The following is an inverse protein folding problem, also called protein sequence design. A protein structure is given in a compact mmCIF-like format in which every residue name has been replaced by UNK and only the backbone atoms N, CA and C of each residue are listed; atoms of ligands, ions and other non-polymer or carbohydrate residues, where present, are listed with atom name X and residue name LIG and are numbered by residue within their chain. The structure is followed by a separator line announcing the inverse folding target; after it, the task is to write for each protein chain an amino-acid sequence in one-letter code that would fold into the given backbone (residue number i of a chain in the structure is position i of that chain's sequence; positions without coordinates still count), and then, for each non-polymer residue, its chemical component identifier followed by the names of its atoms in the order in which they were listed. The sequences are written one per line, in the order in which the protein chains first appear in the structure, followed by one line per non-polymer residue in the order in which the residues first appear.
data_IF_729375140850
#
_entry.id   IF_729375140850
#
_cell.length_a   1.000
_cell.length_b   1.000
_cell.length_c   1.000
_cell.angle_alpha   90.00
_cell.angle_beta   90.00
_cell.angle_gamma   90.00
#
_symmetry.space_group_name_H-M   'P 1'
#
loop_
_entity.id
_entity.type
_entity.pdbx_description
1 polymer ?
#
# COMPACT_ATOMS: atom_id res chain seq x y z
N UNK A 1 -4.15 -5.66 1.10
CA UNK A 1 -3.59 -4.52 1.80
C UNK A 1 -4.35 -3.43 0.99
N UNK A 2 -4.95 -3.07 -0.01
CA UNK A 2 -5.86 -1.81 -1.00
C UNK A 2 -6.95 -2.23 -0.66
N UNK A 3 -7.61 -3.67 -0.59
CA UNK A 3 -8.84 -4.24 0.14
C UNK A 3 -9.16 -3.40 1.03
N UNK A 4 -8.30 -4.34 2.27
CA UNK A 4 -8.58 -4.23 3.45
C UNK A 4 -8.37 -2.36 4.39
N UNK A 5 -7.60 -1.47 3.70
CA UNK A 5 -8.08 -0.22 3.63
C UNK A 5 -9.17 0.41 3.57
N UNK A 6 -8.98 0.13 2.25
CA UNK A 6 -10.61 0.55 1.48
C UNK A 6 -11.61 0.70 2.42
N UNK A 7 -11.97 -0.61 3.07
CA UNK A 7 -12.89 -0.97 4.34
C UNK A 7 -12.92 -0.08 5.36
N UNK A 8 -11.57 0.19 5.89
CA UNK A 8 -11.38 1.01 7.03
C UNK A 8 -11.41 2.51 6.82
N UNK A 9 -12.39 3.48 6.70
CA UNK A 9 -11.97 4.92 6.54
C UNK A 9 -11.43 5.96 7.90
N UNK A 10 -11.41 5.08 8.43
CA UNK A 10 -10.74 5.81 9.67
C UNK A 10 -9.24 5.96 9.65
N UNK A 11 -8.84 4.48 9.36
CA UNK A 11 -7.53 4.06 9.08
C UNK A 11 -7.01 4.97 7.60
N UNK A 12 -7.74 4.85 7.24
CA UNK A 12 -7.38 5.71 5.66
C UNK A 12 -7.06 7.12 5.81
N UNK A 13 -7.66 7.52 6.48
CA UNK A 13 -7.82 8.91 6.81
C UNK A 13 -6.45 9.16 7.80
N UNK A 14 -6.22 8.52 8.46
CA UNK A 14 -5.31 8.85 9.68
C UNK A 14 -4.03 8.34 8.88
N UNK A 15 -3.60 7.65 7.81
CA UNK A 15 -3.06 6.88 6.57
C UNK A 15 -2.64 8.74 5.78
N UNK A 16 -3.35 8.75 5.10
CA UNK A 16 -2.79 10.52 4.20
C UNK A 16 -3.13 11.21 5.19
N UNK A 17 -3.29 11.49 6.25
CA UNK A 17 -3.24 12.93 7.44
C UNK A 17 -1.74 12.51 7.46
N UNK A 18 -1.06 11.16 8.27
CA UNK A 18 0.32 11.09 8.44
C UNK A 18 1.45 11.12 7.60
N UNK A 19 1.17 11.11 6.30
CA UNK A 19 2.04 11.15 4.66
C UNK A 19 1.89 12.89 4.36
N UNK A 20 1.09 13.64 4.63
CA UNK A 20 1.16 14.68 4.49
C UNK A 20 1.37 15.58 5.32
N UNK A 21 1.46 14.83 6.71
CA UNK A 21 2.09 15.71 8.24
C UNK A 21 3.88 15.29 7.81
N UNK A 22 4.09 14.05 7.60
CA UNK A 22 5.74 13.94 6.99
C UNK A 22 6.22 14.41 5.70
N UNK A 23 5.50 15.09 4.66
CA UNK A 23 5.43 15.61 3.48
C UNK A 23 5.55 17.49 4.03
N UNK A 24 4.65 17.91 5.28
CA UNK A 24 4.74 19.24 5.52
C UNK A 24 6.03 19.39 6.16
N UNK A 25 6.33 18.79 7.37
CA UNK A 25 6.88 19.24 8.64
C UNK A 25 7.95 18.41 8.75
N UNK A 26 8.38 17.26 7.56
CA UNK A 26 9.74 16.17 8.10
C UNK A 26 10.19 16.13 6.18
N UNK A 27 11.04 16.91 5.82
CA UNK A 27 11.30 17.26 4.49
C UNK A 27 12.70 15.94 4.36
N UNK A 28 13.23 15.48 5.37
CA UNK A 28 14.25 14.24 4.92
C UNK A 28 13.30 13.10 5.13
N UNK A 29 12.10 12.72 5.42
CA UNK A 29 11.81 11.04 5.48
C UNK A 29 10.87 11.02 4.16
N UNK A 30 10.81 12.17 3.21
CA UNK A 30 9.78 12.13 2.00
C UNK A 30 10.57 10.73 0.57
N UNK A 31 11.59 9.98 1.46
CA UNK A 31 11.94 8.73 0.71
C UNK A 31 11.96 7.61 0.57
N UNK A 32 10.75 7.22 1.63
CA UNK A 32 10.32 6.32 2.42
C UNK A 32 9.28 6.16 2.63
N UNK A 33 7.63 7.19 2.26
CA UNK A 33 6.56 6.76 2.62
C UNK A 33 5.68 5.69 2.01
N UNK A 34 5.15 4.45 2.47
CA UNK A 34 4.28 3.90 2.22
C UNK A 34 3.03 4.59 1.02
N UNK A 35 2.29 5.73 1.42
CA UNK A 35 2.03 6.62 0.35
C UNK A 35 2.37 7.22 -0.63
N UNK A 36 2.26 6.76 -1.81
CA UNK A 36 2.85 7.35 -2.74
C UNK A 36 1.28 8.25 -3.47
N UNK A 37 1.48 9.89 -2.53
CA UNK A 37 0.51 10.64 -2.81
C UNK A 37 0.85 11.48 -4.21
N UNK A 38 0.11 10.63 -5.47
CA UNK A 38 0.20 11.51 -6.64
C UNK A 38 -0.73 10.28 -7.44
N UNK A 39 -1.88 10.17 -8.00
CA UNK A 39 -2.38 9.17 -8.63
C UNK A 39 -1.96 8.30 -9.67
N UNK A 40 -0.95 7.85 -9.54
CA UNK A 40 -0.13 6.96 -10.59
C UNK A 40 -1.07 5.73 -9.99
N UNK A 41 -1.09 4.74 -11.05
CA UNK A 41 -1.80 3.30 -10.50
C UNK A 41 -0.12 2.51 -11.44
N UNK A 42 0.36 2.07 -9.95
CA UNK A 42 1.96 1.74 -10.30
C UNK A 42 1.80 0.35 -11.35
N UNK A 43 2.09 0.39 -12.45
CA UNK A 43 2.32 -0.93 -13.46
C UNK A 43 3.10 -1.82 -12.71
N UNK A 44 2.36 -2.97 -12.49
CA UNK A 44 3.36 -3.90 -11.21
C UNK A 44 3.35 -4.97 -13.11
N UNK A 45 4.72 -4.70 -13.77
CA UNK A 45 4.64 -5.30 -14.76
C UNK A 45 4.98 -6.96 -14.26
N UNK A 46 5.23 -6.95 -12.96
CA UNK A 46 5.59 -8.53 -12.50
C UNK A 46 4.72 -8.79 -11.22
N UNK A 47 3.54 -8.73 -11.77
CA UNK A 47 2.26 -9.57 -10.86
C UNK A 47 2.97 -11.57 -10.53
N UNK A 48 2.52 -11.43 -9.36
CA UNK A 48 2.49 -13.08 -9.32
C UNK A 48 1.29 -13.84 -10.07
N UNK A 49 1.72 -14.75 -10.74
CA UNK A 49 0.34 -15.56 -11.62
C UNK A 49 -0.68 -15.95 -10.80
N UNK A 50 -2.18 -15.24 -10.91
CA UNK A 50 -3.05 -15.14 -10.24
C UNK A 50 -3.53 -14.32 -9.17
N UNK A 51 -2.56 -13.26 -9.17
CA UNK A 51 -2.83 -12.07 -8.38
C UNK A 51 -4.20 -10.97 -8.53
N UNK A 52 -4.76 -10.80 -9.86
CA UNK A 52 -5.31 -10.65 -10.40
C UNK A 52 -6.88 -10.96 -9.96
N UNK A 53 -6.33 -12.49 -9.92
CA UNK A 53 -7.76 -13.64 -9.85
C UNK A 53 -7.77 -13.98 -7.81
N UNK A 54 -7.07 -13.43 -7.05
CA UNK A 54 -7.56 -13.87 -6.04
C UNK A 54 -8.71 -12.70 -5.51
N UNK A 55 -9.51 -13.25 -4.43
CA UNK A 55 -10.74 -12.78 -4.02
C UNK A 55 -10.52 -11.32 -3.65
N UNK A 56 -9.52 -10.24 -2.79
CA UNK A 56 -9.17 -9.11 -2.65
C UNK A 56 -8.88 -8.44 -3.88
N UNK A 57 -8.64 -9.16 -4.81
CA UNK A 57 -8.38 -8.14 -6.49
C UNK A 57 -9.74 -7.97 -6.97
N UNK A 58 -10.47 -8.85 -6.99
CA UNK A 58 -11.95 -8.81 -7.52
C UNK A 58 -12.93 -7.98 -6.40
N UNK A 59 -12.52 -7.99 -4.99
CA UNK A 59 -13.38 -7.17 -4.57
C UNK A 59 -13.09 -5.93 -3.93
N UNK A 60 -11.89 -5.16 -4.69
CA UNK A 60 -11.62 -4.09 -5.39
C UNK A 60 -12.04 -3.96 -6.39
N UNK A 61 -12.03 -4.35 -7.36
CA UNK A 61 -12.36 -4.36 -8.71
C UNK A 61 -14.67 -3.97 -8.72
N UNK A 62 -14.72 -4.50 -7.98
CA UNK A 62 -16.11 -5.01 -7.53
C UNK A 62 -16.78 -3.31 -7.04
N UNK A 63 -15.61 -2.76 -6.27
CA UNK A 63 -15.89 -1.85 -5.13
C UNK A 63 -15.66 -0.65 -6.19
N UNK A 64 -14.83 -0.77 -7.02
CA UNK A 64 -14.54 0.53 -7.83
C UNK A 64 -15.56 0.57 -8.79
N UNK A 65 -15.70 -0.44 -9.39
CA UNK A 65 -17.21 -0.61 -10.48
C UNK A 65 -18.51 0.05 -9.56
N UNK A 66 -18.64 -0.27 -8.28
CA UNK A 66 -19.74 -0.13 -7.34
C UNK A 66 -19.60 2.16 -7.47
N UNK A 67 -18.85 2.28 -7.65
CA UNK A 67 -18.14 4.01 -6.96
C UNK A 67 -18.56 4.65 -8.57
N UNK A 68 -18.07 3.86 -9.14
CA UNK A 68 -17.96 4.57 -10.87
C UNK A 68 -19.58 4.64 -11.16
N UNK A 69 -20.41 3.85 -11.03
CA UNK A 69 -21.44 3.78 -11.46
C UNK A 69 -22.48 4.83 -10.57
N UNK A 70 -22.07 5.32 -9.53
CA UNK A 70 -22.37 6.61 -8.21
C UNK A 70 -21.94 8.31 -8.65
N UNK A 71 -20.53 7.33 -9.21
CA UNK A 71 -20.30 9.17 -9.57
C UNK A 71 -20.25 9.23 -10.98
N UNK A 72 -20.28 10.96 -11.21
CA UNK A 72 -20.90 11.60 -12.25
C UNK A 72 -20.16 10.69 -13.52
N UNK A 73 -20.47 11.63 -14.97
CA UNK A 73 -19.67 11.01 -16.17
C UNK A 73 -18.95 12.39 -15.78
N UNK A 74 -19.67 13.44 -15.71
CA UNK A 74 -19.08 14.78 -16.09
C UNK A 74 -17.97 14.99 -14.34
N UNK A 75 -16.91 15.81 -14.70
CA UNK A 75 -16.22 16.17 -13.82
C UNK A 75 -16.61 17.43 -13.11
N UNK A 76 -17.15 17.97 -14.26
CA UNK A 76 -18.75 19.49 -13.43
C UNK A 76 -18.91 19.07 -12.26
N UNK A 77 -19.70 18.22 -12.33
CA UNK A 77 -20.92 17.47 -11.54
C UNK A 77 -20.22 17.12 -10.38
N UNK A 78 -19.16 16.77 -10.08
CA UNK A 78 -18.13 15.70 -9.23
C UNK A 78 -18.07 16.70 -8.07
N UNK A 79 -17.97 17.76 -7.40
CA UNK A 79 -18.15 18.73 -6.74
C UNK A 79 -19.54 18.86 -5.76
N UNK A 80 -20.70 18.61 -6.36
CA UNK A 80 -22.14 18.39 -5.89
C UNK A 80 -22.04 17.09 -5.93
N UNK A 81 -21.85 16.42 -6.72
CA UNK A 81 -21.87 14.79 -6.23
C UNK A 81 -21.15 14.57 -5.03
N UNK A 82 -19.98 15.32 -4.79
CA UNK A 82 -19.39 14.77 -3.44
C UNK A 82 -20.04 15.47 -2.45
N UNK A 83 -20.06 16.49 -2.61
CA UNK A 83 -21.02 17.25 -1.60
C UNK A 83 -22.20 16.99 -1.14
N UNK A 84 -23.04 15.59 -1.89
CA UNK A 84 -24.10 15.37 -1.77
C UNK A 84 -24.44 14.13 -0.66
N UNK A 85 -22.86 13.14 -0.64
CA UNK A 85 -22.83 11.99 -0.19
C UNK A 85 -22.55 12.43 1.61
N UNK A 86 -23.24 11.86 2.39
CA UNK A 86 -23.53 11.39 3.95
C UNK A 86 -21.64 11.66 3.89
N UNK A 87 -21.34 11.78 5.17
CA UNK A 87 -19.92 11.85 5.89
C UNK A 87 -19.29 10.19 5.45
N UNK A 88 -20.23 9.34 5.71
CA UNK A 88 -19.90 7.78 5.72
C UNK A 88 -19.33 7.61 4.50
N UNK A 89 -20.56 8.20 3.81
CA UNK A 89 -20.01 7.04 1.52
C UNK A 89 -18.88 8.61 1.71
N UNK A 90 -18.57 9.62 2.08
CA UNK A 90 -17.69 10.62 1.60
C UNK A 90 -16.40 9.55 2.28
N UNK A 91 -16.09 9.29 3.46
CA UNK A 91 -15.15 8.31 4.26
C UNK A 91 -14.84 7.24 3.43
N UNK A 92 -15.96 6.49 3.04
CA UNK A 92 -15.97 5.18 2.34
C UNK A 92 -14.81 5.86 1.07
N UNK A 93 -15.55 6.43 -0.12
CA UNK A 93 -14.80 6.94 -1.00
C UNK A 93 -13.76 7.26 -1.07
N UNK A 94 -12.96 7.96 -0.21
CA UNK A 94 -11.73 8.36 0.50
C UNK A 94 -10.95 7.14 0.77
N UNK A 95 -11.29 6.62 1.57
CA UNK A 95 -10.89 5.02 1.96
C UNK A 95 -10.53 4.00 0.80
N UNK A 96 -11.32 4.05 -0.44
CA UNK A 96 -11.12 3.46 -1.32
C UNK A 96 -9.74 4.08 -2.32
N UNK A 97 -10.26 5.54 -2.53
CA UNK A 97 -9.07 6.32 -3.34
C UNK A 97 -7.57 6.20 -2.55
N UNK A 98 -7.35 6.27 -1.43
CA UNK A 98 -6.06 6.16 -0.54
C UNK A 98 -6.01 4.80 -0.64
N UNK A 99 -6.40 3.67 -0.84
CA UNK A 99 -6.18 2.84 -1.20
C UNK A 99 -5.34 2.35 -2.21
N UNK A 100 -5.38 2.94 -3.25
CA UNK A 100 -4.92 2.89 -4.70
C UNK A 100 -3.11 3.48 -4.66
N UNK A 101 -2.99 4.64 -3.36
CA UNK A 101 -2.14 5.16 -3.15
C UNK A 101 -0.76 4.07 -2.28
N UNK A 102 -1.32 3.34 -1.68
CA UNK A 102 -0.72 2.09 -1.59
C UNK A 102 0.54 1.71 -1.68
N UNK A 103 1.96 2.00 -1.26
CA UNK A 103 3.02 0.98 -2.18
C UNK A 103 3.45 0.08 -1.06
N UNK A 104 3.38 -1.12 -1.08
CA UNK A 104 3.49 -2.14 -0.36
C UNK A 104 4.72 -3.25 -1.03
N UNK A 105 4.89 -2.95 -2.33
CA UNK A 105 6.14 -3.44 -3.20
C UNK A 105 7.48 -3.77 -2.33
N UNK A 106 7.99 -4.96 -2.54
CA UNK A 106 9.25 -5.11 -2.16
C UNK A 106 9.86 -5.26 -3.71
N UNK A 107 11.01 -4.32 -3.42
CA UNK A 107 11.86 -4.68 -4.74
C UNK A 107 13.29 -4.46 -4.22
N UNK A 108 14.03 -5.43 -5.18
CA UNK A 108 15.23 -5.97 -4.76
C UNK A 108 15.93 -4.78 -5.04
N UNK A 109 17.21 -4.34 -3.69
CA UNK A 109 17.89 -3.09 -4.12
C UNK A 109 19.03 -3.53 -5.37
N UNK A 110 18.91 -3.51 -6.24
CA UNK A 110 19.63 -4.27 -7.44
C UNK A 110 20.19 -2.86 -8.59
N UNK A 111 21.71 -3.58 -8.99
CA UNK A 111 22.03 -2.50 -10.12
C UNK A 111 20.81 -1.75 -11.46
N UNK A 112 20.32 -2.30 -11.45
CA UNK A 112 19.51 -2.40 -12.85
C UNK A 112 18.22 -1.11 -12.08
N UNK A 113 17.77 -0.69 -10.96
CA UNK A 113 17.03 0.04 -10.35
C UNK A 113 17.32 1.71 -10.80
N UNK A 114 18.59 1.77 -11.43
CA UNK A 114 19.48 2.97 -11.48
C UNK A 114 19.03 3.85 -10.20
N UNK A 115 19.60 3.85 -9.04
CA UNK A 115 19.40 4.87 -8.02
C UNK A 115 18.22 5.07 -8.08
N UNK A 116 17.15 4.92 -8.59
CA UNK A 116 15.36 5.23 -8.41
C UNK A 116 15.14 5.30 -6.91
N UNK A 117 15.72 3.83 -6.61
CA UNK A 117 14.97 3.46 -5.47
C UNK A 117 16.31 3.18 -4.84
N UNK A 118 16.42 3.53 -3.22
CA UNK A 118 16.90 3.29 -2.14
C UNK A 118 16.83 1.96 -1.44
N UNK A 119 17.80 1.41 -1.18
CA UNK A 119 17.05 0.21 -0.23
C UNK A 119 16.79 0.74 1.11
N UNK A 120 17.50 1.85 1.89
CA UNK A 120 16.44 2.63 2.91
C UNK A 120 14.95 3.04 2.61
N UNK A 121 14.99 3.13 1.60
CA UNK A 121 13.48 3.93 1.38
C UNK A 121 12.71 2.63 0.95
N UNK A 122 12.82 2.10 0.45
CA UNK A 122 12.09 0.22 0.39
C UNK A 122 11.93 0.01 1.80
N UNK A 123 13.43 -0.12 2.44
CA UNK A 123 13.21 -0.82 4.45
C UNK A 123 11.77 0.43 4.78
N UNK A 124 11.75 1.42 4.96
CA UNK A 124 11.35 2.53 5.16
C UNK A 124 9.64 2.74 5.00
N UNK A 125 9.06 1.96 3.58
CA UNK A 125 7.63 2.14 3.07
C UNK A 125 7.75 0.54 3.38
N UNK A 126 8.00 -0.71 3.86
CA UNK A 126 7.59 -2.01 3.94
C UNK A 126 7.36 -1.42 5.77
N UNK A 127 8.28 -1.16 6.45
CA UNK A 127 8.05 -0.67 7.80
C UNK A 127 6.29 0.03 8.11
N UNK A 128 6.42 0.90 7.17
CA UNK A 128 5.05 1.87 7.31
C UNK A 128 3.86 0.69 6.79
N UNK A 129 4.31 -0.17 6.08
CA UNK A 129 3.38 -0.54 5.72
C UNK A 129 2.80 -1.93 6.60
N UNK A 130 3.71 -1.98 6.81
CA UNK A 130 2.96 -3.34 8.52
C UNK A 130 2.36 -2.38 9.54
N UNK A 131 2.51 -1.30 9.28
CA UNK A 131 2.03 -0.24 10.26
C UNK A 131 0.62 -0.60 10.20
N UNK A 132 0.45 -0.46 8.91
CA UNK A 132 -1.16 -0.22 8.18
C UNK A 132 -1.75 -1.48 8.16
N UNK A 133 -0.80 -2.66 7.99
CA UNK A 133 -1.42 -4.03 7.76
C UNK A 133 -1.73 -4.44 9.07
N UNK A 134 -1.41 -3.66 10.35
CA UNK A 134 -1.67 -4.00 11.84
C UNK A 134 -2.80 -3.56 11.82
N UNK A 135 -3.43 -1.84 11.62
CA UNK A 135 -4.24 -1.06 12.25
C UNK A 135 -5.33 -1.60 11.48
N UNK A 136 -5.55 -2.05 9.86
CA UNK A 136 -6.49 -2.69 9.42
C UNK A 136 -6.42 -3.79 9.81
N UNK A 137 -6.06 -4.84 11.00
CA UNK A 137 -6.08 -6.16 10.98
C UNK A 137 -5.95 -6.89 10.02
N UNK A 138 -5.45 -6.41 8.74
CA UNK A 138 -4.66 -7.73 7.67
C UNK A 138 -4.34 -8.72 8.06
N UNK A 139 -4.59 -10.21 8.18
CA UNK A 139 -3.87 -11.34 7.97
C UNK A 139 -3.21 -11.74 7.11
N UNK A 140 -2.01 -11.58 6.72
CA UNK A 140 -1.92 -11.81 5.21
C UNK A 140 -2.16 -13.69 4.92
N UNK A 141 -2.08 -14.24 5.74
CA UNK A 141 -1.99 -15.95 5.59
C UNK A 141 -3.46 -16.14 5.44
N UNK A 142 -4.70 -15.31 6.09
CA UNK A 142 -6.09 -15.70 5.49
C UNK A 142 -5.96 -14.63 4.02
N UNK A 143 -5.44 -13.49 3.74
CA UNK A 143 -5.33 -13.14 2.83
C UNK A 143 -5.24 -14.01 1.43
N UNK A 144 -4.73 -14.80 2.02
CA UNK A 144 -4.24 -16.05 0.85
C UNK A 144 -2.48 -16.33 0.23
N UNK A 145 -1.80 -15.34 0.70
CA UNK A 145 -0.45 -15.45 0.50
C UNK A 145 0.19 -16.60 1.50
N UNK A 146 1.71 -17.07 0.19
CA UNK A 146 2.16 -18.11 0.75
C UNK A 146 3.81 -17.65 0.66
N UNK A 147 4.32 -17.98 1.57
CA UNK A 147 5.23 -17.32 1.74
C UNK A 147 6.15 -18.25 0.16
N UNK A 148 7.17 -17.63 -0.42
CA UNK A 148 7.89 -18.16 -1.21
C UNK A 148 9.47 -18.40 0.14
N UNK A 149 9.97 -19.81 0.33
CA UNK A 149 10.56 -20.08 1.34
C UNK A 149 11.57 -19.91 1.63
N UNK A 150 12.35 -19.09 2.21
CA UNK A 150 13.09 -18.74 3.59
C UNK A 150 13.14 -17.81 4.37
N UNK A 151 13.01 -18.59 5.57
CA UNK A 151 13.33 -18.08 7.14
C UNK A 151 12.35 -18.07 7.94
N UNK A 152 11.73 -18.82 8.69
CA UNK A 152 11.28 -18.33 9.80
C UNK A 152 11.59 -18.31 11.25
N UNK A 153 11.52 -16.92 11.59
CA UNK A 153 11.75 -16.34 13.08
C UNK A 153 10.83 -15.73 13.83
N UNK A 154 10.30 -16.29 14.53
CA UNK A 154 9.03 -15.75 15.22
C UNK A 154 9.37 -13.91 15.77
N UNK A 155 8.59 -13.43 15.10
CA UNK A 155 7.90 -12.05 15.27
C UNK A 155 6.77 -11.88 14.39
N UNK A 156 6.07 -10.65 14.72
CA UNK A 156 5.16 -10.66 14.29
C UNK A 156 4.49 -10.83 12.96
N UNK A 157 3.41 -11.76 12.57
CA UNK A 157 3.35 -12.38 11.24
C UNK A 157 3.93 -11.35 9.33
N UNK A 158 3.43 -10.55 9.46
CA UNK A 158 3.27 -9.69 8.97
C UNK A 158 5.06 -8.93 8.80
N UNK A 159 5.93 -8.91 9.80
CA UNK A 159 7.16 -8.57 9.81
C UNK A 159 7.85 -9.79 9.35
N UNK A 160 7.78 -10.39 9.54
CA UNK A 160 8.39 -11.66 8.74
C UNK A 160 8.48 -11.77 7.26
N UNK A 161 6.82 -10.77 6.56
CA UNK A 161 7.46 -11.37 4.84
C UNK A 161 7.70 -10.28 4.66
N UNK A 162 7.82 -9.09 5.02
CA UNK A 162 9.18 -8.39 4.09
C UNK A 162 10.43 -8.05 4.37
N UNK A 163 10.59 -9.76 5.04
CA UNK A 163 11.91 -9.67 5.56
C UNK A 163 13.04 -10.15 4.32
N UNK A 164 12.61 -10.42 3.41
CA UNK A 164 13.46 -10.74 1.55
C UNK A 164 14.20 -9.64 1.26
N UNK A 165 13.66 -8.59 1.44
CA UNK A 165 13.58 -6.99 0.88
C UNK A 165 15.15 -6.52 1.18
N UNK A 166 15.42 -6.74 2.15
CA UNK A 166 16.45 -5.37 2.96
C UNK A 166 17.64 -5.98 3.88
N UNK A 167 18.19 -7.58 3.86
CA UNK A 167 19.54 -7.71 4.27
C UNK A 167 20.64 -7.63 3.24
N UNK A 168 21.43 -7.29 3.12
CA UNK A 168 22.83 -7.66 2.11
C UNK A 168 23.24 -8.77 3.29
N UNK A 169 23.28 -9.85 2.27
CA UNK A 169 24.48 -10.74 2.57
C UNK A 169 25.94 -10.33 3.35
N UNK A 170 25.98 -10.51 4.71
CA UNK A 170 27.73 -10.32 5.58
C UNK A 170 28.65 -10.95 4.58
N UNK A 171 29.14 -10.04 3.66
CA UNK A 171 30.14 -10.56 3.17
C UNK A 171 31.31 -10.72 4.34
N UNK A 172 31.79 -12.11 3.93
CA UNK A 172 32.98 -12.84 5.02
C UNK A 172 33.85 -11.67 4.94
N UNK A 173 34.66 -11.30 6.22
CA UNK A 173 35.70 -10.55 6.69
C UNK A 173 36.37 -11.14 6.28
N UNK A 174 37.47 -10.67 5.15
CA UNK A 174 38.71 -11.20 4.63
C UNK A 174 39.49 -10.97 5.94
N UNK A 175 40.72 -12.54 6.50
CA UNK A 175 41.47 -12.19 7.34
C UNK A 175 42.45 -11.59 7.61
#
# INVERSE_FOLDING_TARGET
MRDALAENPAVAFQAVLHDFVLTAFYRFASSGSCLEIGLRTPNFSAQAPGLRESVSAKAVEARHEAWKARLPKSENDLWDTLTALDGGAQARLFAHCASFAVNAVCEPANRYNQGRVSAHGVRTRLDQADVLARAVGLDMVQAGWKPSATTISAGSPNREFWRPCGRPKASPRPN
#
